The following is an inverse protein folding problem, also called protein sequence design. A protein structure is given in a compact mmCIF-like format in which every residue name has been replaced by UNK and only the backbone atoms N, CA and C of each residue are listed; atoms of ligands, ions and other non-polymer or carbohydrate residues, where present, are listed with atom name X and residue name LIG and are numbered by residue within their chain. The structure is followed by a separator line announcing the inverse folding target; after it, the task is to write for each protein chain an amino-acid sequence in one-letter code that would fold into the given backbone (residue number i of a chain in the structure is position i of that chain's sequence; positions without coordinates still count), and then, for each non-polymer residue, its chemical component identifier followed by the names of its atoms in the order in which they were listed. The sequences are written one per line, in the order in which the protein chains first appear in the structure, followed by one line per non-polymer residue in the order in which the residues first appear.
data_IF_082285693880
#
_entry.id   IF_082285693880
#
_cell.length_a   1.000
_cell.length_b   1.000
_cell.length_c   1.000
_cell.angle_alpha   90.00
_cell.angle_beta   90.00
_cell.angle_gamma   90.00
#
_symmetry.space_group_name_H-M   'P 1'
#
loop_
_entity.id
_entity.type
_entity.pdbx_description
1 polymer ?
#
# COMPACT_ATOMS: atom_id res chain seq x y z
N UNK A 1 -11.63 15.22 -12.77
CA UNK A 1 -12.96 13.88 -13.17
C UNK A 1 -13.53 13.40 -12.16
N UNK A 2 -12.83 12.84 -11.05
CA UNK A 2 -13.35 12.64 -9.92
C UNK A 2 -14.52 13.08 -8.99
N UNK A 3 -14.31 14.95 -9.18
CA UNK A 3 -15.72 14.96 -8.31
C UNK A 3 -16.65 14.86 -9.56
N UNK A 4 -16.59 14.45 -11.04
CA UNK A 4 -17.30 14.00 -11.54
C UNK A 4 -17.99 13.11 -11.44
N UNK A 5 -17.24 12.32 -11.24
CA UNK A 5 -17.81 10.64 -11.10
C UNK A 5 -18.26 10.54 -9.61
N UNK A 6 -18.32 11.40 -8.85
CA UNK A 6 -18.83 11.59 -7.32
C UNK A 6 -20.49 11.97 -7.48
N UNK A 7 -20.39 13.02 -8.07
CA UNK A 7 -21.93 14.02 -8.25
C UNK A 7 -22.70 13.25 -9.25
N UNK A 8 -22.48 12.35 -10.39
CA UNK A 8 -22.82 11.27 -11.04
C UNK A 8 -23.18 10.11 -10.53
N UNK A 9 -22.48 9.76 -9.72
CA UNK A 9 -22.68 8.22 -9.17
C UNK A 9 -22.34 7.51 -9.59
N UNK A 10 -21.15 7.83 -10.67
CA UNK A 10 -20.65 6.51 -11.63
C UNK A 10 -19.68 5.34 -10.87
N UNK A 11 -19.81 4.33 -11.78
CA UNK A 11 -19.07 2.99 -10.97
C UNK A 11 -17.84 2.86 -10.83
N UNK A 12 -17.23 3.70 -11.22
CA UNK A 12 -15.21 4.45 -11.63
C UNK A 12 -15.14 4.81 -10.00
N UNK A 13 -16.09 4.93 -8.55
CA UNK A 13 -15.63 4.79 -7.68
C UNK A 13 -15.66 3.82 -6.89
N UNK A 14 -15.77 3.14 -7.74
CA UNK A 14 -15.98 1.59 -6.91
C UNK A 14 -14.41 0.93 -6.84
N UNK A 15 -14.03 0.82 -5.32
CA UNK A 15 -12.98 0.55 -5.01
C UNK A 15 -12.27 -0.83 -6.04
N UNK A 16 -10.77 -0.49 -6.52
CA UNK A 16 -10.42 -1.85 -7.34
C UNK A 16 -10.90 -2.39 -8.20
N UNK A 17 -12.56 -1.59 -8.94
CA UNK A 17 -12.68 -1.84 -9.87
C UNK A 17 -12.24 -1.83 -11.19
N UNK A 18 -12.16 -2.80 -12.09
CA UNK A 18 -10.91 -2.59 -13.82
C UNK A 18 -12.16 -1.84 -14.69
N UNK A 19 -10.79 -1.60 -15.38
CA UNK A 19 -10.94 -0.48 -16.90
C UNK A 19 -12.11 -1.12 -17.45
N UNK A 20 -11.32 -2.53 -17.90
CA UNK A 20 -12.24 -3.86 -18.71
C UNK A 20 -13.65 -4.51 -18.01
N UNK A 21 -13.75 -4.05 -16.62
CA UNK A 21 -15.25 -4.11 -15.82
C UNK A 21 -15.76 -3.21 -16.83
N UNK A 22 -15.58 -1.94 -16.30
CA UNK A 22 -16.46 -0.74 -16.60
C UNK A 22 -17.21 -0.60 -18.18
N UNK A 23 -15.49 -1.01 -19.00
CA UNK A 23 -16.09 -1.06 -20.48
C UNK A 23 -17.34 -1.96 -20.59
N UNK A 24 -17.19 -3.39 -19.97
CA UNK A 24 -18.55 -4.17 -20.02
C UNK A 24 -19.53 -3.75 -19.40
N UNK A 25 -19.61 -3.39 -18.33
CA UNK A 25 -20.66 -2.46 -17.98
C UNK A 25 -21.42 -1.89 -18.61
N UNK A 26 -20.51 -0.33 -19.02
CA UNK A 26 -20.97 0.34 -20.15
C UNK A 26 -22.28 -0.11 -21.84
N UNK A 27 -21.51 -1.06 -22.21
CA UNK A 27 -22.16 -2.22 -23.19
C UNK A 27 -23.42 -1.99 -22.50
N UNK A 28 -23.91 -2.74 -21.31
CA UNK A 28 -24.96 -3.26 -21.07
C UNK A 28 -25.83 -1.92 -20.80
N UNK A 29 -25.47 -0.61 -20.10
CA UNK A 29 -26.03 0.87 -20.01
C UNK A 29 -25.98 0.74 -18.29
N UNK A 30 -24.71 -0.39 -18.19
CA UNK A 30 -24.79 0.01 -16.38
C UNK A 30 -23.63 1.30 -16.19
N UNK A 31 -23.94 2.52 -15.67
CA UNK A 31 -23.14 3.35 -15.53
C UNK A 31 -23.00 3.62 -14.31
N UNK A 32 -23.74 3.85 -13.56
CA UNK A 32 -23.64 4.32 -12.41
C UNK A 32 -23.72 3.16 -10.97
N UNK A 33 -23.56 3.71 -9.83
CA UNK A 33 -23.78 2.67 -8.70
C UNK A 33 -24.72 2.22 -8.95
N UNK A 34 -25.71 2.60 -8.65
CA UNK A 34 -27.47 2.39 -8.60
C UNK A 34 -27.64 1.51 -9.62
N UNK A 35 -27.11 0.94 -10.77
CA UNK A 35 -27.23 0.71 -12.10
C UNK A 35 -27.15 -1.20 -11.28
N UNK A 36 -25.74 -0.74 -11.17
CA UNK A 36 -25.08 -1.48 -10.03
C UNK A 36 -24.90 -2.55 -9.55
N UNK A 37 -25.84 -1.75 -8.13
CA UNK A 37 -26.50 -2.04 -7.34
C UNK A 37 -28.25 -3.12 -7.83
N UNK A 38 -28.17 -2.98 -8.90
CA UNK A 38 -29.69 -3.52 -9.52
C UNK A 38 -28.87 -4.63 -10.39
N UNK A 39 -28.09 -5.05 -10.85
CA UNK A 39 -27.91 -5.69 -11.67
C UNK A 39 -28.34 -7.38 -11.29
N UNK A 40 -28.59 -8.24 -12.21
CA UNK A 40 -29.16 -9.82 -12.04
C UNK A 40 -27.76 -10.33 -11.92
N UNK A 41 -27.34 -11.43 -11.26
CA UNK A 41 -26.34 -11.86 -10.96
C UNK A 41 -26.02 -12.97 -12.21
N UNK A 42 -27.66 -13.51 -12.57
CA UNK A 42 -27.25 -14.66 -13.62
C UNK A 42 -27.57 -13.98 -14.87
N UNK A 43 -27.80 -12.70 -15.21
CA UNK A 43 -27.20 -11.96 -16.57
C UNK A 43 -26.26 -12.92 -17.28
N UNK A 44 -26.44 -13.38 -18.32
CA UNK A 44 -25.51 -14.31 -19.14
C UNK A 44 -24.59 -13.15 -19.74
N UNK A 45 -24.86 -11.85 -20.52
CA UNK A 45 -24.07 -10.75 -20.87
C UNK A 45 -22.76 -10.66 -19.49
N UNK A 46 -23.35 -10.96 -18.49
CA UNK A 46 -22.29 -11.04 -17.66
C UNK A 46 -20.83 -12.29 -17.34
N UNK A 47 -20.95 -13.50 -18.11
CA UNK A 47 -20.55 -14.55 -17.92
C UNK A 47 -19.23 -14.39 -18.26
N UNK A 48 -18.41 -13.05 -18.53
CA UNK A 48 -17.29 -13.24 -18.72
C UNK A 48 -16.35 -12.56 -17.46
N UNK A 49 -17.65 -11.96 -16.40
CA UNK A 49 -16.83 -11.28 -15.40
C UNK A 49 -17.13 -12.89 -14.53
N UNK A 50 -16.14 -13.37 -13.86
CA UNK A 50 -16.05 -14.38 -12.57
C UNK A 50 -17.20 -14.21 -12.02
N UNK A 51 -17.80 -14.88 -11.49
CA UNK A 51 -19.55 -14.83 -10.56
C UNK A 51 -19.22 -14.40 -9.30
N UNK A 52 -17.99 -14.79 -8.74
CA UNK A 52 -17.32 -13.77 -7.20
C UNK A 52 -17.11 -12.55 -7.45
N UNK A 53 -16.65 -12.46 -8.78
CA UNK A 53 -16.07 -11.17 -8.99
C UNK A 53 -16.85 -9.79 -9.01
N UNK A 54 -18.11 -10.59 -9.79
CA UNK A 54 -19.54 -9.80 -9.89
C UNK A 54 -20.38 -9.08 -8.92
N UNK A 55 -20.01 -10.16 -8.20
CA UNK A 55 -20.87 -10.32 -6.71
C UNK A 55 -20.53 -9.34 -5.53
N UNK A 56 -18.65 -9.33 -5.45
CA UNK A 56 -18.29 -8.09 -4.79
C UNK A 56 -18.31 -6.71 -5.32
N UNK A 57 -18.57 -7.02 -6.97
CA UNK A 57 -18.69 -5.35 -7.20
C UNK A 57 -19.81 -4.77 -6.72
N UNK A 58 -20.57 -5.69 -7.02
CA UNK A 58 -22.36 -5.43 -6.10
C UNK A 58 -22.76 -5.18 -4.88
N UNK A 59 -21.69 -5.80 -4.16
CA UNK A 59 -21.72 -5.69 -2.70
C UNK A 59 -20.86 -4.09 -2.50
N UNK A 60 -19.70 -3.73 -3.34
CA UNK A 60 -18.83 -2.72 -3.12
C UNK A 60 -20.16 -1.75 -3.54
N UNK A 61 -20.70 -1.54 -4.52
CA UNK A 61 -21.99 -0.74 -4.85
C UNK A 61 -22.75 -0.50 -4.14
N UNK A 62 -23.47 -1.58 -3.33
CA UNK A 62 -24.17 -1.14 -2.30
C UNK A 62 -23.44 -0.81 -1.11
N UNK A 63 -22.11 -0.85 -0.60
CA UNK A 63 -21.70 -0.04 0.31
C UNK A 63 -21.24 1.28 -0.42
N UNK A 64 -21.54 1.80 -1.00
CA UNK A 64 -21.36 3.18 -1.91
C UNK A 64 -22.38 3.97 -2.00
N UNK A 65 -23.71 3.31 -2.41
CA UNK A 65 -25.02 4.08 -2.03
C UNK A 65 -25.27 4.00 -0.59
N UNK A 66 -24.94 3.33 0.21
CA UNK A 66 -25.47 3.32 1.38
C UNK A 66 -24.80 4.18 2.36
N UNK A 67 -23.52 4.53 1.41
CA UNK A 67 -22.65 5.90 2.20
C UNK A 67 -23.00 7.40 1.62
N UNK A 68 -23.29 7.34 0.32
CA UNK A 68 -24.38 8.69 0.19
C UNK A 68 -25.50 8.70 0.43
N UNK A 69 -26.63 8.02 0.68
CA UNK A 69 -27.59 8.26 1.84
C UNK A 69 -27.49 8.21 3.34
N UNK A 70 -26.41 7.43 3.68
CA UNK A 70 -26.05 7.87 5.56
C UNK A 70 -25.15 8.75 5.84
N UNK A 71 -23.98 9.32 4.80
CA UNK A 71 -22.93 10.09 4.85
C UNK A 71 -21.74 9.21 5.68
N UNK A 72 -21.97 7.83 6.28
CA UNK A 72 -20.98 6.73 6.72
C UNK A 72 -20.44 5.92 6.01
N UNK A 73 -19.56 5.27 6.02
CA UNK A 73 -18.07 4.84 5.54
C UNK A 73 -18.63 3.40 6.27
N UNK A 74 -18.61 2.40 5.49
CA UNK A 74 -18.69 1.26 6.10
C UNK A 74 -17.66 0.42 5.29
N UNK A 75 -17.20 -1.08 5.60
CA UNK A 75 -16.92 -1.82 4.85
C UNK A 75 -17.53 -3.28 5.55
N UNK A 76 -17.18 -4.44 5.06
CA UNK A 76 -17.36 -5.96 4.88
C UNK A 76 -15.68 -6.69 4.83
N UNK A 77 -15.38 -7.20 5.63
CA UNK A 77 -14.75 -8.72 5.42
C UNK A 77 -15.14 -9.65 4.93
N UNK A 78 -15.22 -10.26 3.04
CA UNK A 78 -15.62 -11.13 3.15
C UNK A 78 -14.96 -12.57 3.56
N UNK A 79 -15.51 -13.11 2.90
CA UNK A 79 -14.86 -14.64 3.54
C UNK A 79 -13.73 -15.44 2.13
N UNK A 80 -12.86 -15.34 2.71
CA UNK A 80 -12.05 -15.65 1.46
C UNK A 80 -11.18 -17.24 1.75
N UNK A 81 -10.80 -17.87 0.16
CA UNK A 81 -10.22 -19.34 0.22
C UNK A 81 -9.38 -19.12 1.12
N UNK A 82 -9.00 -20.22 1.27
CA UNK A 82 -7.37 -20.42 1.89
C UNK A 82 -6.20 -19.99 0.99
N UNK A 83 -5.45 -19.11 1.64
CA UNK A 83 -4.36 -18.68 0.88
C UNK A 83 -4.64 -17.59 0.03
N UNK A 84 -5.47 -16.71 0.66
CA UNK A 84 -6.08 -15.38 -0.07
C UNK A 84 -6.29 -14.49 1.24
N UNK A 85 -6.87 -13.07 1.16
CA UNK A 85 -7.05 -12.24 2.17
C UNK A 85 -6.19 -12.47 3.20
N UNK A 86 -7.24 -12.84 4.71
CA UNK A 86 -6.60 -12.90 6.01
C UNK A 86 -5.63 -13.85 6.44
N UNK A 87 -6.04 -15.03 5.45
CA UNK A 87 -5.48 -16.80 5.26
C UNK A 87 -3.53 -16.17 5.17
N UNK A 88 -3.78 -14.94 4.22
CA UNK A 88 -2.29 -15.13 3.87
C UNK A 88 -1.35 -14.27 4.94
N UNK A 89 -1.71 -13.85 6.42
CA UNK A 89 -1.11 -13.39 7.56
C UNK A 89 -0.24 -14.86 7.98
N UNK A 90 1.01 -14.34 8.19
CA UNK A 90 1.55 -15.73 9.14
C UNK A 90 0.92 -15.26 10.37
N UNK A 91 1.28 -16.55 11.16
CA UNK A 91 1.30 -16.16 12.82
C UNK A 91 2.10 -14.88 13.46
N UNK A 92 1.79 -14.35 14.08
CA UNK A 92 2.01 -12.57 14.85
C UNK A 92 3.43 -13.17 14.91
N UNK A 93 4.37 -12.61 15.20
CA UNK A 93 5.78 -12.84 15.59
C UNK A 93 6.49 -11.33 16.11
N UNK A 94 6.43 -10.95 17.68
CA UNK A 94 7.06 -9.88 18.78
C UNK A 94 8.47 -9.16 17.68
N UNK A 95 8.96 -9.94 16.93
CA UNK A 95 10.15 -9.72 16.03
C UNK A 95 9.90 -9.18 14.68
N UNK A 96 8.51 -8.86 14.47
CA UNK A 96 7.85 -8.69 12.97
C UNK A 96 8.12 -7.16 12.25
N UNK A 97 8.72 -6.74 11.14
CA UNK A 97 9.34 -5.44 11.17
C UNK A 97 8.07 -4.76 10.11
N UNK A 98 7.62 -3.81 10.42
CA UNK A 98 6.76 -2.62 9.44
C UNK A 98 7.68 -1.75 8.34
N UNK A 99 7.93 -2.05 7.17
CA UNK A 99 8.89 -1.11 6.89
C UNK A 99 8.09 0.30 5.74
N UNK A 100 8.62 1.46 5.86
CA UNK A 100 7.73 2.04 4.61
C UNK A 100 9.31 2.97 4.68
N UNK A 101 9.10 3.42 3.22
CA UNK A 101 10.04 4.48 2.28
C UNK A 101 9.31 5.69 1.31
N UNK A 102 10.59 6.71 2.12
CA UNK A 102 9.98 8.18 1.24
C UNK A 102 10.75 8.12 0.37
N UNK A 103 10.46 8.44 -0.86
CA UNK A 103 11.64 8.63 -1.93
C UNK A 103 10.94 10.08 -2.68
N UNK A 104 12.30 10.90 -2.98
CA UNK A 104 12.29 12.05 -4.10
C UNK A 104 12.24 11.87 -5.06
N UNK A 105 11.48 11.57 -6.43
CA UNK A 105 11.73 11.38 -7.64
C UNK A 105 12.26 12.17 -8.08
N UNK A 106 12.85 13.23 -8.52
CA UNK A 106 12.84 14.48 -9.23
C UNK A 106 14.18 14.55 -9.22
N UNK A 107 15.08 13.32 -8.68
CA UNK A 107 16.25 13.60 -8.44
C UNK A 107 17.13 12.16 -9.33
N UNK A 108 17.59 12.66 -10.56
CA UNK A 108 17.79 11.89 -12.43
C UNK A 108 17.20 10.88 -12.48
N UNK A 109 17.43 9.87 -12.72
CA UNK A 109 16.40 9.17 -13.79
C UNK A 109 15.41 7.77 -13.01
N UNK A 110 15.87 7.65 -12.01
CA UNK A 110 15.46 6.39 -10.72
C UNK A 110 14.98 7.27 -9.59
N UNK A 111 15.01 8.76 -9.27
CA UNK A 111 14.99 9.24 -7.80
C UNK A 111 15.64 8.74 -7.19
N UNK A 112 15.38 9.34 -5.60
CA UNK A 112 16.35 9.45 -4.71
C UNK A 112 15.49 8.89 -3.22
N UNK A 113 15.90 7.59 -2.66
CA UNK A 113 15.30 7.40 -1.37
C UNK A 113 15.82 8.19 -0.14
N UNK A 114 14.88 8.62 0.17
CA UNK A 114 15.65 10.05 1.35
C UNK A 114 15.53 9.19 3.03
N UNK A 115 14.57 8.23 3.15
CA UNK A 115 13.56 7.72 4.65
C UNK A 115 13.40 6.47 4.66
N UNK A 116 14.59 5.44 4.91
CA UNK A 116 13.80 4.33 5.63
C UNK A 116 13.16 4.17 7.14
N UNK A 117 11.35 4.13 7.12
CA UNK A 117 11.08 4.02 8.47
C UNK A 117 10.92 2.26 8.74
N UNK A 118 11.22 1.67 10.18
CA UNK A 118 11.12 0.19 10.35
C UNK A 118 10.08 0.94 11.97
N UNK A 119 9.26 0.20 11.86
CA UNK A 119 8.12 0.21 13.24
C UNK A 119 8.48 -1.18 13.59
N UNK A 120 8.21 -1.25 14.77
CA UNK A 120 8.47 -2.52 15.40
C UNK A 120 7.89 -2.91 17.08
N UNK A 121 6.77 -3.64 17.03
CA UNK A 121 6.26 -4.09 18.12
C UNK A 121 6.29 -4.97 18.81
N UNK A 122 7.13 -5.27 20.48
CA UNK A 122 7.36 -6.16 20.59
C UNK A 122 6.63 -6.74 22.05
N UNK A 123 5.35 -6.28 21.64
CA UNK A 123 4.30 -6.38 22.99
C UNK A 123 4.46 -5.61 23.75
N UNK A 124 6.18 -5.53 24.44
CA UNK A 124 5.93 -4.70 25.42
C UNK A 124 6.21 -3.21 25.28
N UNK A 125 7.08 -2.64 24.21
CA UNK A 125 8.22 -1.92 23.64
C UNK A 125 7.54 -1.76 22.06
N UNK A 126 6.89 -0.44 21.65
CA UNK A 126 7.25 0.11 20.35
C UNK A 126 8.55 0.94 19.99
N UNK A 127 8.89 0.61 19.13
CA UNK A 127 10.39 1.17 18.76
C UNK A 127 9.89 1.71 17.21
N UNK A 128 10.41 2.93 17.09
CA UNK A 128 10.47 3.30 15.79
C UNK A 128 11.85 3.22 15.98
N UNK A 129 12.59 2.86 14.26
CA UNK A 129 13.84 3.04 14.07
C UNK A 129 13.90 4.03 12.34
N UNK A 130 14.55 4.82 11.71
CA UNK A 130 14.98 4.88 10.79
C UNK A 130 16.33 5.43 10.53
N UNK A 131 16.40 5.62 9.12
CA UNK A 131 17.28 5.60 8.66
C UNK A 131 17.59 6.65 7.21
N UNK A 132 18.64 7.84 7.25
CA UNK A 132 18.19 8.81 6.59
C UNK A 132 19.26 9.90 5.87
N UNK A 133 19.55 9.80 4.87
CA UNK A 133 20.05 10.52 3.63
C UNK A 133 20.61 11.92 4.61
N UNK A 134 21.64 12.22 4.71
CA UNK A 134 21.80 14.11 5.51
C UNK A 134 22.16 14.67 3.83
N UNK A 135 21.54 14.51 3.08
CA UNK A 135 21.67 15.38 1.72
C UNK A 135 21.42 14.23 0.65
N UNK A 136 21.45 15.51 -0.51
CA UNK A 136 21.10 14.91 -1.75
C UNK A 136 21.69 14.58 -2.71
N UNK A 137 22.20 13.54 -2.58
CA UNK A 137 23.35 12.62 -3.37
C UNK A 137 23.75 11.16 -3.16
N UNK A 138 23.82 10.67 -4.11
CA UNK A 138 23.88 8.96 -4.46
C UNK A 138 24.95 8.41 -2.89
N UNK A 139 25.96 9.14 -2.54
CA UNK A 139 27.03 8.62 -1.35
C UNK A 139 26.03 8.43 -0.13
N UNK A 140 25.27 9.15 0.29
CA UNK A 140 24.49 9.65 1.53
C UNK A 140 23.28 8.19 1.16
N UNK A 141 22.77 8.43 -0.10
CA UNK A 141 21.31 7.40 -0.21
C UNK A 141 22.67 5.65 0.04
N UNK A 142 23.30 5.71 -0.64
CA UNK A 142 24.27 4.40 -0.60
C UNK A 142 24.18 4.04 1.20
N UNK A 143 25.18 5.11 1.84
CA UNK A 143 25.20 5.09 3.02
C UNK A 143 23.70 4.38 3.65
N UNK A 144 22.66 5.83 3.75
CA UNK A 144 21.24 5.14 4.31
C UNK A 144 20.83 4.01 4.05
N UNK A 145 21.31 3.35 2.75
CA UNK A 145 20.73 1.94 2.17
C UNK A 145 21.76 1.06 2.81
N UNK A 146 22.59 0.90 3.01
CA UNK A 146 23.51 -0.02 3.69
C UNK A 146 23.63 -0.18 5.51
N UNK A 147 23.14 1.21 5.82
CA UNK A 147 23.06 1.15 7.33
C UNK A 147 21.59 0.25 7.59
N UNK A 148 20.04 0.18 6.92
CA UNK A 148 19.38 -0.14 6.50
C UNK A 148 19.61 -1.87 6.45
N UNK A 149 20.09 -2.34 5.23
CA UNK A 149 20.74 -3.46 5.29
C UNK A 149 21.45 -4.11 6.64
N UNK A 150 22.25 -3.52 7.12
CA UNK A 150 23.01 -4.27 7.88
C UNK A 150 21.76 -4.24 9.25
N UNK A 151 20.95 -3.72 9.64
CA UNK A 151 20.22 -3.27 10.60
C UNK A 151 19.97 -4.98 9.96
N UNK A 152 19.04 -5.02 9.49
CA UNK A 152 18.13 -6.48 8.71
C UNK A 152 18.60 -7.63 8.75
N UNK A 153 20.10 -7.60 8.63
CA UNK A 153 20.78 -8.73 8.38
C UNK A 153 20.53 -8.91 9.61
N UNK A 154 21.45 -8.42 11.07
CA UNK A 154 21.46 -8.38 12.17
C UNK A 154 19.78 -8.90 12.70
N UNK A 155 19.14 -8.19 12.49
CA UNK A 155 17.62 -8.60 12.93
C UNK A 155 17.01 -9.78 12.60
N UNK A 156 17.12 -9.99 11.23
CA UNK A 156 16.73 -11.64 10.82
C UNK A 156 17.92 -12.71 11.18
N UNK A 157 19.38 -12.92 11.18
CA UNK A 157 19.96 -13.51 11.98
C UNK A 157 19.60 -14.13 13.15
N UNK A 158 19.16 -12.99 14.00
CA UNK A 158 18.44 -13.27 15.73
C UNK A 158 17.17 -14.01 15.39
N UNK A 159 16.50 -13.53 14.79
CA UNK A 159 14.92 -13.52 14.88
C UNK A 159 14.51 -13.84 13.42
N UNK A 160 14.81 -15.37 12.73
CA UNK A 160 15.26 -15.85 11.14
C UNK A 160 13.08 -15.92 11.01
N UNK A 161 12.15 -16.25 12.21
CA UNK A 161 11.38 -16.65 11.58
C UNK A 161 10.58 -15.24 11.50
N UNK A 162 10.64 -14.31 11.86
CA UNK A 162 10.06 -12.77 11.36
C UNK A 162 9.83 -12.38 10.30
N UNK A 163 8.58 -11.12 9.98
CA UNK A 163 8.40 -11.00 8.43
C UNK A 163 8.33 -9.68 8.49
N UNK A 164 8.78 -9.12 7.46
CA UNK A 164 8.93 -7.86 6.75
C UNK A 164 7.04 -7.39 6.42
N UNK A 165 6.43 -5.95 6.79
CA UNK A 165 5.25 -5.80 6.73
C UNK A 165 4.99 -4.92 5.94
N UNK A 166 4.74 -4.41 4.39
CA UNK A 166 4.73 -3.17 3.77
C UNK A 166 3.71 -3.09 3.12
N UNK A 167 2.97 -1.99 2.73
CA UNK A 167 1.22 -1.58 2.03
C UNK A 167 1.81 -1.56 0.62
N UNK A 168 1.58 -2.21 -0.67
CA UNK A 168 1.89 -2.31 -1.74
C UNK A 168 3.21 -2.47 -2.18
N UNK A 169 3.64 -2.28 -3.44
CA UNK A 169 4.71 -2.69 -4.05
C UNK A 169 5.89 -1.60 -4.16
N UNK A 170 5.83 -1.06 -3.54
CA UNK A 170 6.97 0.77 -3.39
C UNK A 170 8.14 -0.28 -2.62
N UNK A 171 8.15 -0.51 -1.80
CA UNK A 171 8.83 -0.53 -0.60
C UNK A 171 9.48 -1.98 -1.19
N UNK A 172 9.14 -2.95 -1.33
CA UNK A 172 9.63 -4.32 -2.26
C UNK A 172 10.60 -3.88 -3.30
N UNK A 173 10.00 -2.99 -4.20
CA UNK A 173 10.78 -2.69 -5.43
C UNK A 173 12.09 -1.50 -5.12
N UNK A 174 11.56 -0.56 -4.32
CA UNK A 174 12.43 0.08 -4.10
C UNK A 174 13.85 -0.32 -3.17
N UNK A 175 13.73 -1.29 -2.58
CA UNK A 175 14.85 -2.22 -1.83
C UNK A 175 15.29 -2.85 -2.78
N UNK A 176 14.58 -3.45 -3.77
CA UNK A 176 15.32 -4.23 -4.59
C UNK A 176 16.33 -3.21 -5.72
N UNK A 177 15.90 -2.31 -6.87
CA UNK A 177 16.08 -1.15 -7.07
C UNK A 177 17.47 -0.97 -6.73
N UNK A 178 17.60 -0.19 -5.29
CA UNK A 178 18.51 -0.34 -4.58
C UNK A 178 20.03 -1.23 -4.58
N UNK A 179 19.27 -2.11 -3.73
CA UNK A 179 20.34 -3.55 -4.19
C UNK A 179 20.81 -4.33 -5.32
N UNK A 180 20.44 -3.64 -6.31
CA UNK A 180 21.07 -3.76 -8.08
C UNK A 180 22.41 -2.57 -8.04
N UNK A 181 21.42 -1.27 -8.00
CA UNK A 181 22.00 -0.45 -8.06
C UNK A 181 23.61 -0.07 -7.46
N UNK A 182 23.49 -0.62 -6.40
CA UNK A 182 24.90 -0.56 -5.39
C UNK A 182 25.34 -2.19 -5.11
N UNK A 183 25.34 -3.22 -6.06
CA UNK A 183 25.07 -3.98 -6.20
C UNK A 183 26.95 -4.23 -6.09
N UNK A 184 27.80 -3.49 -6.69
CA UNK A 184 29.07 -3.28 -6.95
C UNK A 184 29.89 -2.94 -5.72
N UNK A 185 29.33 -1.89 -4.99
CA UNK A 185 30.02 -1.48 -4.18
C UNK A 185 29.23 -2.42 -2.64
N UNK A 186 27.78 -2.69 -2.38
CA UNK A 186 27.74 -3.24 -1.27
C UNK A 186 27.15 -5.08 -2.04
N UNK A 187 27.77 -6.17 -2.06
CA UNK A 187 27.34 -6.97 -2.68
C UNK A 187 26.16 -7.86 -1.60
N UNK A 188 26.19 -7.29 -0.23
CA UNK A 188 25.52 -8.23 0.84
C UNK A 188 24.44 -7.73 0.60
N UNK A 189 24.03 -6.51 0.21
CA UNK A 189 22.44 -5.99 0.05
C UNK A 189 21.45 -6.80 -0.98
N UNK A 190 22.28 -7.53 -1.96
CA UNK A 190 21.67 -8.09 -2.76
C UNK A 190 21.13 -9.48 -2.36
N UNK A 191 22.57 -9.62 -1.67
CA UNK A 191 22.51 -11.17 -0.74
C UNK A 191 21.29 -11.36 -0.36
N UNK A 192 20.67 -10.53 0.69
CA UNK A 192 20.06 -10.63 2.01
C UNK A 192 18.81 -9.71 1.02
N UNK A 193 18.62 -9.09 0.31
CA UNK A 193 16.89 -8.63 -0.34
C UNK A 193 16.51 -10.25 -1.04
N UNK A 194 17.62 -10.91 -1.88
CA UNK A 194 17.13 -12.29 -2.69
C UNK A 194 16.88 -13.22 -1.56
N UNK A 195 17.82 -13.13 -0.46
CA UNK A 195 17.38 -14.43 0.39
C UNK A 195 15.75 -13.96 1.23
N UNK A 196 16.35 -12.67 1.55
CA UNK A 196 14.41 -12.27 2.48
C UNK A 196 13.30 -12.27 0.99
N UNK A 197 13.29 -12.17 0.15
CA UNK A 197 12.16 -12.66 -1.25
C UNK A 197 12.08 -14.13 -1.59
N UNK A 198 13.18 -15.10 -1.50
CA UNK A 198 13.23 -16.38 -1.92
C UNK A 198 12.39 -17.20 -0.73
N UNK A 199 12.38 -16.39 0.73
CA UNK A 199 12.17 -17.05 1.86
C UNK A 199 10.49 -16.49 2.20
N UNK A 200 10.17 -15.76 1.23
CA UNK A 200 8.50 -14.81 1.11
C UNK A 200 8.60 -14.41 2.39
N UNK A 201 9.64 -13.54 2.86
CA UNK A 201 9.50 -12.73 4.09
C UNK A 201 8.76 -11.59 3.99
N UNK A 202 8.54 -11.14 2.84
CA UNK A 202 7.81 -9.74 2.90
C UNK A 202 6.19 -10.38 2.40
N UNK A 203 5.52 -9.57 3.19
CA UNK A 203 4.05 -9.40 3.67
C UNK A 203 3.51 -8.48 2.95
N UNK A 204 2.69 -8.50 1.74
CA UNK A 204 2.04 -7.21 1.43
C UNK A 204 0.69 -6.67 1.85
N UNK A 205 0.45 -6.05 2.70
CA UNK A 205 -0.43 -5.71 3.56
C UNK A 205 -2.06 -5.59 2.44
N UNK A 206 -1.66 -4.63 1.49
CA UNK A 206 -2.23 -4.17 0.47
C UNK A 206 -3.31 -5.62 -0.34
N UNK A 207 -2.53 -6.28 -0.86
CA UNK A 207 -2.92 -7.27 -1.08
C UNK A 207 -4.05 -8.16 -0.53
N UNK A 208 -3.82 -7.97 1.28
CA UNK A 208 -4.67 -8.61 1.64
C UNK A 208 -5.89 -8.35 1.77
N UNK A 209 -5.77 -6.99 2.45
CA UNK A 209 -7.09 -5.54 2.11
C UNK A 209 -7.66 -5.79 0.72
N UNK A 210 -6.89 -5.77 -0.61
CA UNK A 210 -7.82 -5.86 -1.24
C UNK A 210 -8.56 -7.43 -2.08
N UNK A 211 -8.14 -8.46 -1.17
CA UNK A 211 -8.34 -9.97 -1.46
C UNK A 211 -9.82 -10.12 -0.26
N UNK A 212 -9.51 -9.26 0.71
CA UNK A 212 -10.88 -9.74 2.08
C UNK A 212 -11.45 -8.35 1.80
N UNK A 213 -11.27 -7.26 1.84
CA UNK A 213 -12.37 -6.23 2.25
C UNK A 213 -12.94 -5.36 1.34
N UNK A 214 -14.11 -5.36 1.52
CA UNK A 214 -15.53 -4.45 0.52
C UNK A 214 -15.80 -3.24 1.50
N UNK A 215 -15.27 -2.63 0.35
CA UNK A 215 -15.69 -1.10 1.24
C UNK A 215 -16.55 0.01 0.47
N UNK A 216 -17.10 0.97 1.04
CA UNK A 216 -17.78 1.90 0.58
C UNK A 216 -16.93 3.10 -0.27
N UNK A 217 -15.74 2.90 0.33
CA UNK A 217 -14.35 4.05 0.24
C UNK A 217 -14.07 4.08 -1.82
N UNK A 218 -13.37 4.92 -2.10
CA UNK A 218 -12.91 4.91 -3.78
C UNK A 218 -12.08 4.18 -4.01
N UNK A 219 -11.13 3.53 -2.82
CA UNK A 219 -9.54 3.11 -2.78
C UNK A 219 -8.89 2.33 -1.60
N UNK A 220 -8.05 1.81 -1.50
CA UNK A 220 -7.44 0.68 -0.64
C UNK A 220 -6.00 1.04 -0.15
N UNK A 221 -6.39 3.04 -0.16
CA UNK A 221 -4.76 3.24 -0.01
C UNK A 221 -4.97 3.15 1.65
N UNK A 222 -3.54 3.09 2.61
CA UNK A 222 -3.49 3.29 3.81
C UNK A 222 -4.31 3.93 4.51
N UNK A 223 -3.99 5.34 3.78
CA UNK A 223 -5.18 6.51 4.37
C UNK A 223 -6.53 6.58 4.33
N UNK A 224 -7.16 6.13 3.56
CA UNK A 224 -8.54 5.14 3.56
C UNK A 224 -8.90 4.21 4.07
N UNK A 225 -8.24 3.39 4.48
CA UNK A 225 -8.57 2.30 5.58
C UNK A 225 -8.34 2.84 6.90
N UNK A 226 -7.53 3.38 7.08
CA UNK A 226 -7.49 4.20 8.23
C UNK A 226 -8.16 4.86 9.17
N UNK A 227 -9.38 5.39 8.28
CA UNK A 227 -10.74 5.82 8.35
C UNK A 227 -11.31 4.98 9.33
N UNK A 228 -11.03 3.62 9.03
CA UNK A 228 -12.38 2.75 9.96
C UNK A 228 -11.67 2.50 11.30
N UNK A 229 -10.40 2.61 11.45
CA UNK A 229 -10.13 2.23 13.24
C UNK A 229 -9.46 3.55 13.64
N UNK A 230 -9.53 4.17 12.78
CA UNK A 230 -8.30 5.51 13.44
C UNK A 230 -9.04 6.94 13.69
N UNK A 231 -8.73 8.30 14.67
CA UNK A 231 -8.84 9.41 14.51
C UNK A 231 -8.46 10.19 12.95
N UNK A 232 -8.70 10.86 12.64
CA UNK A 232 -7.93 11.61 11.75
C UNK A 232 -6.92 12.17 12.34
N UNK A 233 -5.51 12.27 11.49
CA UNK A 233 -4.23 12.45 11.71
C UNK A 233 -4.37 13.92 12.13
N UNK A 234 -3.53 14.04 13.47
CA UNK A 234 -2.96 15.26 13.52
C UNK A 234 -1.83 16.06 13.18
N UNK A 235 -1.09 15.41 12.22
CA UNK A 235 0.31 15.69 11.65
C UNK A 235 -0.05 16.91 10.66
N UNK A 236 1.17 17.00 10.68
CA UNK A 236 1.44 18.51 9.36
C UNK A 236 1.49 17.60 7.98
N UNK A 237 2.09 16.56 8.06
CA UNK A 237 2.73 16.16 7.10
C UNK A 237 1.18 15.21 6.38
N UNK A 238 0.77 14.96 5.37
CA UNK A 238 -0.76 14.17 5.61
C UNK A 238 -0.50 13.15 3.90
N UNK A 239 0.54 14.03 3.09
CA UNK A 239 0.67 13.09 1.67
C UNK A 239 1.72 12.85 1.22
N UNK A 240 2.09 12.27 0.44
CA UNK A 240 3.37 11.73 0.14
C UNK A 240 3.85 13.46 -0.63
N UNK A 241 3.26 14.20 -1.56
CA UNK A 241 3.22 15.43 -2.24
C UNK A 241 4.13 17.00 -0.91
N UNK A 242 3.30 16.34 0.52
CA UNK A 242 3.85 16.99 1.78
C UNK A 242 5.64 17.07 2.13
N UNK A 243 5.30 15.35 2.37
CA UNK A 243 6.50 14.45 2.49
C UNK A 243 8.07 15.24 1.39
N UNK A 244 7.58 15.08 0.44
CA UNK A 244 8.67 15.67 -0.74
C UNK A 244 8.81 17.32 -0.52
N UNK A 245 7.67 17.99 -0.67
CA UNK A 245 7.81 19.62 -0.64
C UNK A 245 8.84 19.74 0.77
N UNK A 246 8.38 19.19 2.10
CA UNK A 246 9.43 19.06 2.83
C UNK A 246 10.66 18.94 2.87
N UNK A 247 11.19 17.96 2.36
CA UNK A 247 12.33 17.10 1.54
C UNK A 247 13.20 18.47 1.09
N UNK A 248 12.04 18.85 -0.42
CA UNK A 248 12.90 19.80 -1.15
C UNK A 248 13.30 21.16 -0.29
N UNK A 249 12.07 21.71 -0.01
CA UNK A 249 12.90 22.70 1.40
C UNK A 249 13.84 22.41 2.40
N UNK A 250 13.92 21.21 2.75
CA UNK A 250 14.97 21.09 3.59
C UNK A 250 16.09 20.87 3.02
N UNK A 251 16.32 20.28 1.50
CA UNK A 251 17.21 20.27 0.79
C UNK A 251 18.03 21.83 0.26
N UNK A 252 17.02 22.70 0.01
CA UNK A 252 17.39 24.06 -0.20
C UNK A 252 17.88 25.01 0.87
N UNK A 253 17.48 24.48 2.07
CA UNK A 253 17.52 25.30 2.99
C UNK A 253 19.09 24.71 4.52
N UNK A 254 18.57 23.28 4.34
CA UNK A 254 19.06 22.74 5.30
C UNK A 254 18.95 22.97 6.62
N UNK A 255 17.50 23.39 7.13
CA UNK A 255 16.82 23.80 8.50
C UNK A 255 15.99 22.69 9.08
N UNK A 256 16.69 22.08 10.34
CA UNK A 256 16.52 20.93 10.86
C UNK A 256 14.53 20.90 10.97
N UNK A 257 14.21 22.29 11.22
CA UNK A 257 12.56 22.86 11.39
C UNK A 257 12.07 21.83 10.40
N UNK A 258 12.76 21.33 9.34
CA UNK A 258 11.75 20.90 8.46
C UNK A 258 11.50 19.25 8.40
#
# INVERSE_FOLDING_TARGET
CEKIWEKDNYINQIAAIRKSQIDRFKKEKIITVEDLCSINLDNPNFKKINSNALSNLKTKAGLVQKKRETGKSDYIIAETENNKGLYKLPEPNSADVFIDLEGYPFFGKRGFEYLHGLYLNTGTKIEFKYFWANSLNREDETKNFIDLIEYLKKHFDKYPDAFIYHYNDYERRALKDLSNEYSSTFPDGVNLIDKLLRQEKFIDLFRVVEQCMQTSEKDLSLKTIEKFYRKERSAKIKTADDSIRLFDDWCATNDQKF
#
